data_IF_027547930690
#
_entry.id   IF_027547930690
#
_cell.length_a   1.000
_cell.length_b   1.000
_cell.length_c   1.000
_cell.angle_alpha   90.00
_cell.angle_beta   90.00
_cell.angle_gamma   90.00
#
_symmetry.space_group_name_H-M   'P 1'
#
loop_
_entity.id
_entity.type
_entity.pdbx_description
1 polymer ?
#
# COMPACT_ATOMS: atom_id res chain seq x y z
N UNK A 1 28.98 9.14 -3.68
CA UNK A 1 28.43 9.80 -2.16
C UNK A 1 26.99 10.34 -2.32
N UNK A 2 25.90 9.73 -1.54
CA UNK A 2 24.82 9.82 -1.54
C UNK A 2 24.33 10.73 -0.29
N UNK A 3 24.00 11.74 0.02
CA UNK A 3 24.00 12.43 0.86
C UNK A 3 22.77 12.05 2.48
N UNK A 4 23.57 12.28 3.49
CA UNK A 4 22.55 11.04 4.46
C UNK A 4 21.37 12.22 4.75
N UNK A 5 20.49 12.13 4.81
CA UNK A 5 19.24 13.08 5.94
C UNK A 5 17.61 12.70 5.03
N UNK A 6 17.38 11.94 3.90
CA UNK A 6 15.75 12.20 3.78
C UNK A 6 15.48 10.73 3.12
N UNK A 7 14.47 10.29 3.65
CA UNK A 7 13.61 9.04 3.12
C UNK A 7 12.95 10.36 2.36
N UNK A 8 12.53 9.88 1.20
CA UNK A 8 11.63 10.84 0.07
C UNK A 8 10.45 9.98 -0.25
N UNK A 9 9.57 9.64 0.58
CA UNK A 9 8.78 9.23 0.66
C UNK A 9 7.24 8.40 1.56
N UNK A 10 6.80 9.16 2.30
CA UNK A 10 4.98 9.38 2.37
C UNK A 10 4.65 10.55 2.37
N UNK A 11 3.60 11.30 1.57
CA UNK A 11 3.57 12.79 1.95
C UNK A 11 3.30 12.99 3.13
N UNK A 12 3.55 14.06 3.99
CA UNK A 12 4.42 14.74 3.26
C UNK A 12 6.01 14.98 2.81
N UNK A 13 6.36 13.33 2.97
CA UNK A 13 7.66 13.46 2.82
C UNK A 13 8.28 13.42 1.28
N UNK A 14 7.45 13.07 0.33
CA UNK A 14 8.10 12.31 -0.72
C UNK A 14 8.48 13.25 -2.05
N UNK A 15 9.63 13.95 -2.21
CA UNK A 15 9.74 14.71 -2.99
C UNK A 15 9.70 14.65 -4.32
N UNK A 16 9.43 13.64 -5.01
CA UNK A 16 8.99 13.17 -6.24
C UNK A 16 7.10 13.88 -6.23
N UNK A 17 6.50 13.07 -5.42
CA UNK A 17 4.82 13.59 -5.30
C UNK A 17 4.66 14.69 -4.51
N UNK A 18 5.34 14.84 -3.78
CA UNK A 18 5.47 16.56 -3.14
C UNK A 18 4.61 17.73 -4.02
N UNK A 19 5.07 17.77 -5.09
CA UNK A 19 4.30 18.60 -6.10
C UNK A 19 2.89 18.30 -6.54
N UNK A 20 2.94 16.91 -6.75
CA UNK A 20 1.87 16.85 -7.22
C UNK A 20 0.32 16.05 -6.06
N UNK A 21 0.97 16.67 -4.76
CA UNK A 21 -0.44 16.26 -3.79
C UNK A 21 -1.21 17.44 -3.25
N UNK A 22 -1.22 18.38 -3.83
CA UNK A 22 -2.19 19.36 -3.84
C UNK A 22 -3.57 18.94 -4.12
N UNK A 23 -4.31 18.66 -3.81
CA UNK A 23 -5.56 17.71 -3.46
C UNK A 23 -5.74 16.96 -2.53
N UNK A 24 -3.90 16.41 -2.43
CA UNK A 24 -4.47 14.90 -1.89
C UNK A 24 -3.35 15.00 -0.35
N UNK A 25 -4.35 15.49 0.22
CA UNK A 25 -3.48 15.94 1.57
C UNK A 25 -3.85 14.94 2.80
N UNK A 26 -4.69 14.22 2.86
CA UNK A 26 -5.02 13.40 3.60
C UNK A 26 -5.20 11.81 2.99
N UNK A 27 -4.30 11.68 1.42
CA UNK A 27 -4.25 10.41 0.99
C UNK A 27 -2.84 10.16 1.36
N UNK A 28 -2.37 8.86 1.99
CA UNK A 28 -1.26 7.95 2.05
C UNK A 28 -0.97 7.19 0.82
N UNK A 29 0.08 7.37 0.25
CA UNK A 29 0.19 7.68 -1.04
C UNK A 29 1.81 6.98 -1.28
N UNK A 30 2.62 5.76 -1.81
CA UNK A 30 4.12 5.25 -1.83
C UNK A 30 4.16 5.61 -3.40
N UNK A 31 5.49 6.75 -3.63
CA UNK A 31 5.80 6.42 -4.54
C UNK A 31 6.67 5.32 -5.39
N UNK A 32 6.68 5.48 -6.76
CA UNK A 32 7.19 3.90 -7.08
C UNK A 32 8.64 3.53 -6.86
N UNK A 33 9.51 4.33 -6.52
CA UNK A 33 10.46 4.25 -5.80
C UNK A 33 10.42 3.62 -4.73
N UNK A 34 9.99 4.29 -3.66
CA UNK A 34 9.31 3.59 -2.29
C UNK A 34 8.52 2.42 -2.37
N UNK A 35 7.87 2.41 -3.79
CA UNK A 35 6.98 0.57 -3.35
C UNK A 35 8.38 -0.18 -4.01
N UNK A 36 9.13 0.38 -4.70
CA UNK A 36 10.57 -0.67 -4.80
C UNK A 36 11.03 -1.01 -3.55
N UNK A 37 10.85 -0.53 -2.48
CA UNK A 37 11.77 -0.99 -1.30
C UNK A 37 10.94 -2.12 -0.88
N UNK A 38 9.89 -2.74 -0.43
CA UNK A 38 9.21 -4.05 -0.02
C UNK A 38 10.42 -4.92 -0.42
N UNK A 39 10.48 -5.47 0.69
CA UNK A 39 11.20 -7.07 0.85
C UNK A 39 10.54 -7.88 0.09
N UNK A 40 11.03 -8.72 -0.51
CA UNK A 40 10.74 -9.97 -0.73
C UNK A 40 9.45 -10.47 -0.77
N UNK A 41 9.52 -10.67 0.70
CA UNK A 41 8.24 -11.10 1.48
C UNK A 41 7.09 -10.59 0.99
N UNK A 42 7.15 -9.18 1.06
CA UNK A 42 5.45 -8.25 1.28
C UNK A 42 5.30 -8.23 -0.57
N UNK A 43 6.51 -8.28 -1.16
CA UNK A 43 6.01 -8.84 -2.83
C UNK A 43 5.50 -10.25 -2.86
N UNK A 44 5.94 -11.07 -2.43
CA UNK A 44 4.76 -12.15 -2.85
C UNK A 44 3.37 -12.12 -2.04
N UNK A 45 3.27 -11.87 -0.76
CA UNK A 45 2.36 -11.88 -0.67
C UNK A 45 1.24 -10.60 -1.68
N UNK A 46 1.79 -9.54 -1.95
CA UNK A 46 1.06 -8.49 -3.01
C UNK A 46 0.74 -9.86 -3.90
N UNK A 47 1.64 -10.24 -4.50
CA UNK A 47 1.45 -11.25 -5.79
C UNK A 47 0.17 -12.01 -5.30
N UNK A 48 0.19 -12.72 -4.68
CA UNK A 48 -1.11 -13.82 -4.00
C UNK A 48 -2.30 -12.93 -3.91
N UNK A 49 -2.27 -12.07 -3.34
CA UNK A 49 -3.58 -11.24 -2.60
C UNK A 49 -4.15 -11.07 -4.27
N UNK A 50 -3.16 -10.26 -5.28
CA UNK A 50 -3.59 -9.82 -6.52
C UNK A 50 -4.45 -10.80 -7.08
N UNK A 51 -3.86 -12.12 -7.31
CA UNK A 51 -4.26 -13.39 -7.51
C UNK A 51 -5.89 -13.68 -6.88
N UNK A 52 -6.04 -13.35 -5.73
CA UNK A 52 -7.17 -13.60 -4.83
C UNK A 52 -8.01 -12.42 -5.48
N UNK A 53 -7.79 -11.39 -5.94
CA UNK A 53 -8.72 -10.17 -6.05
C UNK A 53 -9.01 -10.37 -7.36
N UNK A 54 -8.21 -10.88 -8.19
CA UNK A 54 -8.32 -11.23 -9.80
C UNK A 54 -9.75 -12.44 -9.95
N UNK A 55 -9.42 -13.49 -9.12
CA UNK A 55 -10.83 -14.42 -8.87
C UNK A 55 -12.02 -14.16 -8.02
N UNK A 56 -12.10 -12.67 -7.55
CA UNK A 56 -13.03 -11.95 -7.11
C UNK A 56 -13.19 -10.80 -7.95
N UNK A 57 -13.71 -10.52 -8.83
CA UNK A 57 -13.05 -9.09 -9.27
C UNK A 57 -15.11 -8.95 -8.88
N UNK A 58 -15.01 -7.00 -8.80
CA UNK A 58 -16.32 -6.32 -8.83
C UNK A 58 -16.23 -5.99 -6.82
N UNK A 59 -16.99 -5.25 -6.46
CA UNK A 59 -16.84 -4.50 -5.24
C UNK A 59 -18.07 -5.44 -4.08
N UNK A 60 -17.70 -5.04 -3.35
CA UNK A 60 -18.33 -6.00 -1.80
C UNK A 60 -19.98 -5.25 -2.03
N UNK A 61 -20.28 -3.80 -2.16
CA UNK A 61 -21.43 -3.38 -2.00
C UNK A 61 -22.25 -3.72 -3.39
N UNK A 62 -21.30 -4.50 -4.29
CA UNK A 62 -22.73 -5.46 -5.62
C UNK A 62 -23.83 -6.12 -5.15
N UNK A 63 -22.78 -6.82 -3.55
CA UNK A 63 -23.70 -7.94 -3.44
C UNK A 63 -24.58 -7.89 -1.68
N UNK A 64 -25.93 -8.58 -1.62
CA UNK A 64 -26.93 -8.01 -0.42
C UNK A 64 -26.02 -8.12 0.84
N UNK A 65 -26.30 -7.44 1.69
CA UNK A 65 -26.64 -7.40 3.00
C UNK A 65 -26.18 -9.01 3.96
N UNK A 66 -25.03 -9.36 4.44
CA UNK A 66 -24.71 -10.42 5.06
C UNK A 66 -25.01 -12.06 4.01
N UNK A 67 -24.86 -11.58 2.97
CA UNK A 67 -24.70 -12.58 1.76
C UNK A 67 -23.27 -13.06 1.69
N UNK A 68 -23.00 -14.59 1.45
CA UNK A 68 -21.82 -15.08 1.65
C UNK A 68 -20.64 -14.41 0.69
N UNK A 69 -21.47 -14.02 -0.62
CA UNK A 69 -20.58 -12.96 -1.83
C UNK A 69 -19.90 -12.04 -1.13
N UNK A 70 -21.04 -11.27 -0.29
CA UNK A 70 -20.71 -9.66 0.30
C UNK A 70 -19.35 -10.04 1.31
N UNK A 71 -19.62 -11.38 2.41
CA UNK A 71 -18.32 -11.61 3.48
C UNK A 71 -17.20 -11.72 2.96
N UNK A 72 -17.61 -12.61 2.17
CA UNK A 72 -16.31 -13.25 1.62
C UNK A 72 -14.79 -11.74 0.43
N UNK A 73 -16.09 -10.79 -0.22
CA UNK A 73 -15.68 -9.68 -0.22
C UNK A 73 -14.91 -8.07 0.34
N UNK A 74 -15.68 -8.05 1.80
CA UNK A 74 -15.15 -7.22 2.45
C UNK A 74 -14.19 -7.77 3.30
N UNK A 75 -14.14 -9.49 3.34
CA UNK A 75 -12.64 -9.71 4.16
C UNK A 75 -11.07 -9.99 2.81
N UNK A 76 -11.39 -9.94 1.52
CA UNK A 76 -10.69 -9.44 0.86
C UNK A 76 -9.85 -8.32 1.07
N UNK A 77 -11.20 -7.34 0.49
CA UNK A 77 -11.00 -5.71 1.32
C UNK A 77 -10.30 -5.31 2.44
N UNK A 78 -10.56 -6.22 3.21
CA UNK A 78 -9.51 -5.68 5.00
C UNK A 78 -8.15 -5.99 4.80
N UNK A 79 -8.16 -7.20 3.97
CA UNK A 79 -6.64 -7.86 4.28
C UNK A 79 -6.16 -6.82 3.21
N UNK A 80 -6.36 -6.56 2.08
CA UNK A 80 -5.75 -5.37 1.36
C UNK A 80 -5.67 -4.05 1.64
N UNK A 81 -6.18 -4.05 3.06
CA UNK A 81 -5.93 -2.30 3.84
C UNK A 81 -4.95 -2.74 4.86
N UNK A 82 -4.98 -4.14 5.51
CA UNK A 82 -4.15 -4.46 6.25
C UNK A 82 -2.49 -4.72 5.76
N UNK A 83 -2.71 -5.54 4.33
CA UNK A 83 -1.28 -5.72 3.58
C UNK A 83 -0.31 -4.08 3.33
N UNK A 84 -1.67 -3.22 2.77
CA UNK A 84 -1.49 -2.01 2.54
C UNK A 84 -0.32 -0.71 3.69
N UNK A 85 -1.07 -1.12 4.56
CA UNK A 85 -0.87 -0.60 6.09
C UNK A 85 0.85 -1.12 6.43
N UNK A 86 0.40 -2.52 6.25
CA UNK A 86 2.35 -3.00 6.73
C UNK A 86 3.39 -2.72 5.37
N UNK A 87 2.96 -2.68 4.16
CA UNK A 87 3.45 -2.39 3.13
C UNK A 87 4.30 -1.19 2.92
N UNK A 88 3.51 0.16 3.39
CA UNK A 88 3.49 1.24 3.65
C UNK A 88 4.52 1.46 5.04
N UNK A 89 4.25 1.23 5.96
CA UNK A 89 5.37 1.40 7.39
C UNK A 89 6.90 0.77 7.37
N UNK A 90 6.88 -0.97 6.42
CA UNK A 90 8.33 -1.48 6.17
C UNK A 90 8.85 -0.66 5.47
N UNK A 91 8.38 0.02 3.97
CA UNK A 91 8.67 0.74 3.21
C UNK A 91 9.00 2.41 3.72
N UNK A 92 8.78 2.91 4.13
CA UNK A 92 8.66 4.01 4.74
C UNK A 92 10.05 3.73 6.20
N UNK A 93 9.99 2.71 6.93
CA UNK A 93 11.06 2.86 8.37
C UNK A 93 12.19 2.29 7.05
N UNK A 94 12.26 1.21 6.20
CA UNK A 94 13.45 1.51 5.31
C UNK A 94 14.04 2.71 4.58
N UNK A 95 13.32 3.63 4.17
CA UNK A 95 13.34 4.74 3.24
C UNK A 95 14.25 5.67 4.39
N UNK A 96 13.69 5.90 6.12
CA UNK A 96 14.13 6.60 6.88
C UNK A 96 15.00 5.57 8.06
N UNK A 97 15.77 4.99 7.15
CA UNK A 97 16.89 3.93 7.68
C UNK A 97 16.84 3.75 9.19
N UNK A 98 15.33 3.33 9.65
CA UNK A 98 15.42 3.13 10.76
C UNK A 98 15.83 1.55 11.14
N UNK A 99 15.78 0.82 10.21
CA UNK A 99 15.78 -0.45 9.84
C UNK A 99 16.78 -0.74 9.35
N UNK A 100 17.93 -0.77 9.56
CA UNK A 100 19.21 -1.29 9.01
C UNK A 100 19.66 -2.00 9.74
#
# INVERSE_FOLDING_TARGET
MVKPGRAHCAVPFCRITAPTADGFVDQDFLCRRHWALRPPALRTEWLEHSRRQRRNPGAFWDHPPGSAGRIARITIHREHQTLWQRTRATCIEIAMEVTA
#
